data_IF_569229047568
#
_entry.id   IF_569229047568
#
_cell.length_a   1.000
_cell.length_b   1.000
_cell.length_c   1.000
_cell.angle_alpha   90.00
_cell.angle_beta   90.00
_cell.angle_gamma   90.00
#
_symmetry.space_group_name_H-M   'P 1'
#
loop_
_entity.id
_entity.type
_entity.pdbx_description
1 polymer ?
#
# COMPACT_ATOMS: atom_id res chain seq x y z
N UNK A 1 -7.29 15.11 23.45
CA UNK A 1 -8.08 15.08 22.71
C UNK A 1 -8.78 13.56 22.61
N UNK A 2 -10.01 13.06 22.44
CA UNK A 2 -10.79 12.03 22.33
C UNK A 2 -10.95 11.73 20.99
N UNK A 3 -9.98 10.58 20.35
CA UNK A 3 -10.52 10.22 18.85
C UNK A 3 -11.20 8.62 18.52
N UNK A 4 -12.08 8.81 18.07
CA UNK A 4 -12.37 7.64 17.59
C UNK A 4 -11.95 7.06 16.09
N UNK A 5 -12.14 5.82 16.16
CA UNK A 5 -11.36 5.11 15.09
C UNK A 5 -11.94 3.79 14.78
N UNK A 6 -11.17 3.30 12.89
CA UNK A 6 -11.54 1.88 12.82
C UNK A 6 -10.21 1.45 12.83
N UNK A 7 -10.04 0.77 13.69
CA UNK A 7 -8.70 -0.22 13.03
C UNK A 7 -9.44 -1.19 12.00
N UNK A 8 -8.09 -1.23 10.82
CA UNK A 8 -8.69 -1.77 9.46
C UNK A 8 -6.98 -2.67 8.81
N UNK A 9 -7.56 -3.60 7.99
CA UNK A 9 -6.43 -3.56 7.22
C UNK A 9 -6.39 -4.16 5.98
N UNK A 10 -5.20 -3.79 5.18
CA UNK A 10 -5.60 -4.01 3.29
C UNK A 10 -4.28 -5.09 3.43
N UNK A 11 -4.74 -6.49 3.25
CA UNK A 11 -3.92 -7.67 2.83
C UNK A 11 -3.11 -7.53 3.84
N UNK A 12 -3.19 -7.41 5.16
CA UNK A 12 -2.70 -7.62 6.20
C UNK A 12 -1.61 -6.03 6.67
N UNK A 13 -1.74 -5.64 6.19
CA UNK A 13 -1.04 -3.94 6.31
C UNK A 13 -2.17 -3.45 7.05
N UNK A 14 -1.69 -2.97 8.82
CA UNK A 14 -2.90 -2.57 9.67
C UNK A 14 -2.85 -0.94 9.71
N UNK A 15 -4.04 -0.49 10.28
CA UNK A 15 -4.15 1.14 10.89
C UNK A 15 -5.33 1.24 11.38
N UNK A 16 -4.78 2.02 12.58
CA UNK A 16 -6.38 3.18 13.12
C UNK A 16 -6.55 4.06 11.88
N UNK A 17 -7.93 3.83 11.58
CA UNK A 17 -8.30 5.18 10.54
C UNK A 17 -9.36 6.02 11.52
N UNK A 18 -9.13 7.12 11.14
CA UNK A 18 -9.96 8.32 11.77
C UNK A 18 -10.42 9.28 10.63
N UNK A 19 -12.26 9.11 11.55
CA UNK A 19 -12.42 10.30 10.40
C UNK A 19 -11.96 11.70 10.97
N UNK A 20 -10.89 12.28 9.87
CA UNK A 20 -10.56 13.86 10.52
C UNK A 20 -11.06 14.80 9.95
N UNK A 21 -12.53 14.51 8.65
CA UNK A 21 -13.20 15.45 8.38
C UNK A 21 -14.09 16.41 9.36
N UNK A 22 -13.80 16.73 10.48
CA UNK A 22 -13.97 17.78 10.96
C UNK A 22 -12.88 17.71 12.27
N UNK A 23 -12.18 17.80 12.09
CA UNK A 23 -10.38 18.05 13.67
C UNK A 23 -9.98 18.88 12.73
N UNK A 24 -9.28 19.95 13.39
CA UNK A 24 -8.33 20.71 13.10
C UNK A 24 -7.02 20.61 13.58
N UNK A 25 -6.11 19.83 13.67
CA UNK A 25 -5.04 19.52 13.81
C UNK A 25 -3.82 19.71 12.90
N UNK A 26 -2.81 20.73 13.25
CA UNK A 26 -1.32 20.94 12.61
C UNK A 26 -0.96 19.33 12.39
N UNK A 27 0.32 19.55 11.04
CA UNK A 27 1.02 18.34 11.15
C UNK A 27 1.68 17.83 12.02
N UNK A 28 2.59 18.39 12.88
CA UNK A 28 3.34 18.37 14.21
C UNK A 28 2.16 17.50 14.96
N UNK A 29 0.58 17.81 15.07
CA UNK A 29 0.07 17.25 15.98
C UNK A 29 -0.44 15.63 16.00
N UNK A 30 -0.89 15.97 14.16
CA UNK A 30 -0.77 14.56 13.38
C UNK A 30 0.61 13.80 14.06
N UNK A 31 1.02 14.05 13.19
CA UNK A 31 2.11 13.29 13.83
C UNK A 31 2.94 12.65 14.83
N UNK A 32 2.12 13.39 16.27
CA UNK A 32 2.32 13.40 17.80
C UNK A 32 1.13 11.71 17.86
N UNK A 33 0.13 12.35 17.14
CA UNK A 33 -1.20 11.45 17.14
C UNK A 33 -0.48 9.81 16.75
N UNK A 34 0.02 10.27 15.34
CA UNK A 34 0.57 8.93 14.66
C UNK A 34 1.37 7.69 15.75
N UNK A 35 2.07 8.96 16.00
CA UNK A 35 3.63 7.72 17.08
C UNK A 35 2.50 7.20 17.93
N UNK A 36 1.62 8.27 18.73
CA UNK A 36 1.00 7.24 19.44
C UNK A 36 0.13 6.30 19.79
N UNK A 37 -0.56 6.03 18.26
CA UNK A 37 -1.78 5.15 17.65
C UNK A 37 -0.98 4.08 17.08
N UNK A 38 -0.08 4.14 16.36
CA UNK A 38 0.74 3.44 15.52
C UNK A 38 2.01 2.74 15.95
N UNK A 39 2.46 3.28 17.24
CA UNK A 39 3.71 2.44 18.10
C UNK A 39 2.81 0.87 18.60
N UNK A 40 3.53 -0.45 18.02
CA UNK A 40 3.02 -1.90 18.28
C UNK A 40 3.32 -1.94 20.15
N UNK A 41 4.11 -1.36 20.52
CA UNK A 41 4.39 -1.97 22.09
C UNK A 41 3.02 -1.21 22.84
N UNK A 42 2.51 0.22 21.95
CA UNK A 42 0.99 0.36 22.56
C UNK A 42 -0.35 0.00 22.79
N UNK A 43 -1.33 0.23 22.94
CA UNK A 43 -2.69 -0.88 22.81
C UNK A 43 -3.34 -0.22 21.81
N UNK A 44 -3.23 -0.14 20.94
CA UNK A 44 -3.71 0.23 19.04
C UNK A 44 -2.75 -0.16 18.39
N UNK A 45 -1.04 -0.09 18.15
CA UNK A 45 -0.26 -0.54 16.93
C UNK A 45 -1.14 -0.71 15.81
N UNK A 46 -0.02 -0.34 14.65
CA UNK A 46 -0.73 -0.72 13.39
C UNK A 46 0.59 -0.36 12.66
N UNK A 47 0.64 -0.32 10.72
CA UNK A 47 1.74 0.54 9.75
C UNK A 47 1.78 1.63 9.70
N UNK A 48 0.80 2.39 10.63
CA UNK A 48 0.53 3.67 10.45
C UNK A 48 -0.74 4.18 11.18
N UNK A 49 -0.96 5.77 10.40
CA UNK A 49 -2.29 6.13 10.91
C UNK A 49 -2.78 6.66 9.80
N UNK A 50 -4.18 5.96 9.02
CA UNK A 50 -4.96 7.14 8.25
C UNK A 50 -6.17 7.76 8.92
N UNK A 51 -6.25 8.99 7.87
CA UNK A 51 -6.90 9.67 7.87
C UNK A 51 -7.81 10.08 6.97
N UNK A 52 -9.02 10.16 7.09
CA UNK A 52 -10.09 10.34 5.97
C UNK A 52 -10.25 11.80 6.15
N UNK A 53 -10.03 12.43 5.21
CA UNK A 53 -10.05 14.09 4.99
C UNK A 53 -10.87 14.52 4.28
N UNK A 54 -11.29 15.94 4.50
CA UNK A 54 -12.76 16.57 3.45
C UNK A 54 -12.55 16.15 2.32
N UNK A 55 -13.31 16.84 1.16
CA UNK A 55 -13.62 16.34 0.17
C UNK A 55 -13.24 17.73 -0.47
N UNK A 56 -13.12 17.88 -1.75
CA UNK A 56 -13.58 19.13 -2.70
C UNK A 56 -13.55 18.92 -3.88
N UNK A 57 -13.59 20.14 -4.51
CA UNK A 57 -14.53 20.07 -5.93
C UNK A 57 -14.45 19.16 -6.97
N UNK A 58 -13.60 18.54 -6.35
CA UNK A 58 -12.91 17.24 -7.42
C UNK A 58 -12.80 15.87 -6.97
N UNK A 59 -12.49 15.66 -5.63
CA UNK A 59 -12.84 14.47 -5.02
C UNK A 59 -13.63 14.63 -3.76
N UNK A 60 -14.38 13.54 -3.67
CA UNK A 60 -15.25 12.78 -2.73
C UNK A 60 -15.14 12.60 -1.16
N UNK A 61 -13.70 12.69 -0.70
CA UNK A 61 -13.05 13.00 0.03
C UNK A 61 -11.40 12.96 -0.11
N UNK A 62 -10.73 13.03 0.73
CA UNK A 62 -9.38 12.79 0.66
C UNK A 62 -8.72 11.75 1.92
N UNK A 63 -7.31 11.21 1.48
CA UNK A 63 -6.46 10.62 2.61
C UNK A 63 -5.32 10.66 2.54
N UNK A 64 -4.74 10.80 3.68
CA UNK A 64 -3.64 11.02 4.53
C UNK A 64 -3.02 10.01 5.52
N UNK A 65 -1.88 9.83 4.93
CA UNK A 65 -1.06 8.56 6.05
C UNK A 65 -0.26 9.05 6.70
N UNK A 66 0.14 9.19 7.64
CA UNK A 66 1.29 8.84 8.81
C UNK A 66 1.64 8.01 8.95
N UNK A 67 3.29 7.61 8.73
CA UNK A 67 3.77 6.21 9.64
C UNK A 67 4.04 6.37 10.96
N UNK A 68 4.40 5.00 11.11
CA UNK A 68 4.52 5.16 12.97
C UNK A 68 5.77 6.21 13.41
N UNK A 69 6.76 6.71 12.56
CA UNK A 69 7.47 7.98 13.01
C UNK A 69 6.78 9.09 13.00
N UNK A 70 5.87 9.10 12.51
CA UNK A 70 5.44 10.68 12.45
C UNK A 70 5.17 10.96 10.80
N UNK A 71 6.11 10.70 9.94
CA UNK A 71 5.92 11.22 8.83
C UNK A 71 5.13 10.68 8.30
N UNK A 72 4.57 11.68 6.95
CA UNK A 72 3.44 11.38 6.35
C UNK A 72 4.16 10.88 4.70
N UNK A 73 3.17 9.56 4.41
CA UNK A 73 3.73 8.85 3.26
C UNK A 73 3.19 9.79 2.28
N UNK A 74 3.81 9.50 0.76
CA UNK A 74 3.01 10.23 -0.69
C UNK A 74 2.27 9.22 -0.70
N UNK A 75 2.25 7.95 -0.63
CA UNK A 75 0.69 6.94 -0.69
C UNK A 75 0.97 5.79 -0.55
N UNK A 76 -0.43 4.86 -0.25
CA UNK A 76 -0.58 3.63 0.63
C UNK A 76 -1.72 3.11 -0.09
N UNK A 77 -1.58 2.37 -1.02
CA UNK A 77 -2.67 1.73 -2.10
C UNK A 77 -3.73 0.44 -0.69
N UNK A 78 -3.02 0.10 0.11
CA UNK A 78 -3.91 -0.97 0.98
C UNK A 78 -4.47 0.02 1.82
N UNK A 79 -4.25 0.97 2.86
CA UNK A 79 -4.45 2.01 3.18
C UNK A 79 -5.89 2.93 2.40
N UNK A 80 -5.55 2.93 1.03
CA UNK A 80 -6.56 3.70 0.21
C UNK A 80 -7.92 3.11 -0.10
N UNK A 81 -7.89 1.38 0.12
CA UNK A 81 -8.96 0.53 0.02
C UNK A 81 -9.64 0.73 1.86
N UNK A 82 -8.97 0.61 3.09
CA UNK A 82 -9.58 1.16 3.88
C UNK A 82 -10.24 2.03 4.10
N UNK A 83 -9.65 3.42 3.89
CA UNK A 83 -10.32 5.04 3.69
C UNK A 83 -11.34 4.73 3.22
N UNK A 84 -11.42 4.26 1.37
CA UNK A 84 -12.30 4.36 0.78
C UNK A 84 -13.64 3.87 1.37
N UNK A 85 -13.40 2.66 1.48
CA UNK A 85 -14.62 1.73 2.47
C UNK A 85 -15.20 2.39 3.52
N UNK A 86 -14.62 3.23 4.44
CA UNK A 86 -15.26 4.17 5.15
C UNK A 86 -15.62 5.44 5.00
N UNK A 87 -15.06 5.97 4.18
CA UNK A 87 -15.40 7.18 2.91
C UNK A 87 -16.54 6.97 2.63
N UNK A 88 -16.95 6.07 2.11
CA UNK A 88 -17.80 5.73 1.33
C UNK A 88 -19.32 5.25 2.23
N UNK A 89 -19.05 4.58 2.71
CA UNK A 89 -20.05 4.48 4.15
C UNK A 89 -20.52 5.82 4.66
N UNK A 90 -19.52 6.49 4.72
CA UNK A 90 -19.59 7.96 5.48
C UNK A 90 -20.76 9.08 4.83
N UNK A 91 -20.55 9.12 3.12
CA UNK A 91 -20.83 9.97 2.52
C UNK A 91 -22.04 9.31 1.54
N UNK A 92 -22.59 7.64 1.79
CA UNK A 92 -23.37 7.21 0.96
C UNK A 92 -23.48 6.64 -0.21
N UNK A 93 -22.27 7.36 -0.68
CA UNK A 93 -21.34 7.29 -2.45
C UNK A 93 -20.86 5.47 -2.60
N UNK A 94 -20.73 5.32 -3.53
CA UNK A 94 -20.04 3.92 -3.86
C UNK A 94 -18.78 3.66 -5.04
N UNK A 95 -18.52 5.33 -5.47
CA UNK A 95 -17.55 5.10 -5.90
C UNK A 95 -16.78 6.79 -6.29
N UNK A 96 -15.61 7.12 -6.49
CA UNK A 96 -15.24 8.53 -6.88
C UNK A 96 -13.77 8.55 -6.87
N UNK A 97 -13.14 9.99 -6.93
CA UNK A 97 -11.93 10.18 -6.68
C UNK A 97 -11.24 10.28 -5.80
N UNK A 98 -10.29 10.22 -4.65
CA UNK A 98 -9.99 10.17 -3.43
C UNK A 98 -8.53 10.85 -4.25
N UNK A 99 -8.61 12.18 -2.99
CA UNK A 99 -7.40 12.65 -3.23
C UNK A 99 -6.25 12.15 -2.19
N UNK A 100 -4.66 11.87 -2.37
CA UNK A 100 -3.69 11.53 -2.14
C UNK A 100 -2.97 13.05 -1.60
N UNK A 101 -2.05 12.46 -0.92
CA UNK A 101 -1.07 13.55 -0.36
C UNK A 101 -0.51 14.63 -1.81
N UNK A 102 -0.04 14.02 -2.99
CA UNK A 102 0.55 14.48 -3.79
C UNK A 102 0.33 14.26 -5.61
N UNK A 103 -1.13 13.37 -5.22
CA UNK A 103 -1.84 12.88 -5.97
C UNK A 103 -3.46 12.32 -6.15
N UNK A 104 -4.00 11.95 -6.73
CA UNK A 104 -5.10 11.40 -6.82
C UNK A 104 -5.27 9.92 -7.14
N UNK A 105 -6.85 9.11 -6.88
CA UNK A 105 -7.22 7.89 -7.47
C UNK A 105 -8.35 7.36 -7.51
N UNK A 106 -8.87 6.66 -8.15
CA UNK A 106 -10.42 6.10 -8.25
C UNK A 106 -10.40 5.44 -7.40
N UNK A 107 -11.53 4.96 -7.03
CA UNK A 107 -12.15 4.00 -5.74
C UNK A 107 -13.29 3.59 -6.11
N UNK A 108 -13.67 2.65 -5.75
CA UNK A 108 -15.01 1.86 -5.98
C UNK A 108 -15.46 0.35 -4.83
N UNK A 109 -16.61 0.71 -4.95
CA UNK A 109 -16.98 -0.52 -4.32
C UNK A 109 -17.02 -1.61 -5.22
N UNK A 110 -16.75 -2.75 -5.33
CA UNK A 110 -17.02 -3.78 -6.28
C UNK A 110 -17.39 -5.20 -5.43
N UNK A 111 -17.90 -6.37 -6.75
CA UNK A 111 -17.97 -7.23 -5.64
C UNK A 111 -16.69 -8.32 -4.75
N UNK A 112 -17.70 -8.97 -3.61
CA UNK A 112 -16.69 -9.58 -2.84
C UNK A 112 -15.46 -10.46 -3.55
N UNK A 113 -14.15 -10.60 -2.82
CA UNK A 113 -13.27 -11.48 -3.26
C UNK A 113 -14.00 -12.71 -2.83
N UNK A 114 -14.58 -12.61 -2.07
CA UNK A 114 -15.11 -14.24 -1.52
C UNK A 114 -16.10 -13.83 0.09
N UNK A 115 -16.81 -14.66 -0.10
CA UNK A 115 -17.74 -14.58 0.90
C UNK A 115 -17.81 -13.79 2.23
N UNK A 116 -18.39 -12.13 2.32
CA UNK A 116 -18.23 -12.05 3.47
C UNK A 116 -16.55 -10.85 3.56
N UNK A 117 -15.99 -10.90 2.82
CA UNK A 117 -14.89 -10.09 2.31
C UNK A 117 -15.03 -8.42 1.69
N UNK A 118 -15.02 -7.84 2.46
CA UNK A 118 -15.81 -6.39 1.82
C UNK A 118 -14.69 -5.91 0.92
N UNK A 119 -15.15 -5.94 -0.25
CA UNK A 119 -13.64 -5.85 -1.34
C UNK A 119 -13.65 -4.51 -2.08
N UNK A 120 -12.95 -3.74 -2.36
CA UNK A 120 -12.68 -2.28 -2.64
C UNK A 120 -11.83 -1.99 -3.52
N UNK A 121 -12.12 -1.71 -4.96
CA UNK A 121 -10.67 -1.50 -5.94
C UNK A 121 -10.78 -0.26 -5.62
N UNK A 122 -9.36 -0.18 -6.14
CA UNK A 122 -8.74 1.39 -6.45
C UNK A 122 -7.97 1.42 -7.87
N UNK A 123 -8.15 2.49 -8.56
CA UNK A 123 -7.10 2.46 -9.84
C UNK A 123 -5.94 3.48 -9.67
N UNK A 124 -4.82 3.21 -9.93
CA UNK A 124 -3.95 4.58 -9.86
C UNK A 124 -2.69 4.24 -10.57
N UNK A 125 -2.51 5.64 -11.17
CA UNK A 125 -1.05 5.53 -12.64
C UNK A 125 -1.50 7.04 -12.74
N UNK A 126 -1.15 7.20 -13.90
CA UNK A 126 -0.14 6.15 -14.69
C UNK A 126 1.25 5.85 -14.58
N UNK A 127 1.45 4.50 -14.39
CA UNK A 127 2.58 4.08 -14.10
C UNK A 127 4.06 5.41 -15.22
N UNK A 128 5.18 5.24 -14.55
CA UNK A 128 6.40 5.72 -15.51
C UNK A 128 7.37 5.11 -15.64
N UNK A 129 8.27 4.62 -16.50
CA UNK A 129 8.89 3.77 -16.82
C UNK A 129 11.04 4.55 -16.51
N UNK A 130 10.58 5.99 -16.96
CA UNK A 130 11.22 6.73 -17.41
C UNK A 130 12.44 6.58 -15.87
N UNK A 131 13.50 6.40 -16.19
CA UNK A 131 14.25 6.02 -15.13
C UNK A 131 14.69 7.49 -14.58
N UNK A 132 14.47 9.20 -14.52
CA UNK A 132 14.63 9.80 -13.88
C UNK A 132 13.12 9.99 -12.95
N UNK A 133 12.21 9.60 -13.71
CA UNK A 133 10.76 9.74 -12.55
C UNK A 133 11.00 8.51 -11.42
N UNK A 134 11.76 7.54 -11.90
CA UNK A 134 12.09 6.77 -10.56
C UNK A 134 12.83 6.99 -9.98
N UNK A 135 13.85 8.02 -10.01
CA UNK A 135 14.57 9.29 -9.63
C UNK A 135 16.21 8.19 -9.45
N UNK A 136 16.45 7.31 -10.70
CA UNK A 136 17.57 7.18 -10.97
C UNK A 136 18.47 7.84 -11.61
N UNK A 137 19.73 8.36 -10.79
CA UNK A 137 20.84 8.89 -11.42
C UNK A 137 21.65 8.40 -12.30
N UNK A 138 21.18 8.21 -13.68
CA UNK A 138 21.64 7.48 -14.39
C UNK A 138 21.78 8.63 -16.23
N UNK A 139 23.03 8.26 -16.99
CA UNK A 139 22.88 9.06 -18.40
C UNK A 139 21.68 7.95 -19.02
N UNK A 140 21.19 7.05 -18.79
CA UNK A 140 20.55 6.03 -19.48
C UNK A 140 18.80 6.83 -19.72
N UNK A 141 18.22 7.21 -20.84
CA UNK A 141 17.35 7.47 -20.71
C UNK A 141 16.11 6.80 -21.22
N UNK A 142 16.60 5.86 -21.97
CA UNK A 142 15.61 4.65 -21.98
C UNK A 142 14.84 3.68 -20.78
N UNK A 143 13.81 3.17 -20.71
CA UNK A 143 13.85 3.00 -19.84
C UNK A 143 14.23 1.10 -19.23
N UNK A 144 14.25 1.18 -17.93
CA UNK A 144 14.91 -0.49 -17.14
C UNK A 144 13.95 -1.78 -17.29
N UNK A 145 13.49 -2.01 -18.46
CA UNK A 145 12.56 -3.39 -18.51
C UNK A 145 13.70 -4.56 -18.92
N UNK A 146 12.91 -5.72 -17.71
CA UNK A 146 13.83 -7.03 -17.35
C UNK A 146 15.38 -6.82 -17.84
N UNK A 147 16.32 -6.18 -17.67
CA UNK A 147 17.68 -5.97 -17.65
C UNK A 147 18.30 -5.36 -16.73
N UNK A 148 19.75 -5.78 -16.48
CA UNK A 148 20.23 -5.10 -15.37
C UNK A 148 20.21 -3.36 -15.26
N UNK A 149 20.29 -2.92 -13.97
CA UNK A 149 21.03 -1.74 -13.52
C UNK A 149 22.19 -1.24 -13.69
N UNK A 150 23.17 -0.77 -14.43
CA UNK A 150 24.91 -0.36 -14.15
C UNK A 150 24.30 0.31 -13.12
N UNK A 151 25.60 -0.23 -11.80
CA UNK A 151 25.63 0.38 -10.39
C UNK A 151 24.98 -0.40 -9.28
N UNK A 152 23.46 -0.72 -10.02
CA UNK A 152 23.21 -1.75 -8.67
C UNK A 152 23.89 -2.99 -8.17
N UNK A 153 24.26 -3.33 -6.67
CA UNK A 153 25.17 -4.40 -6.35
C UNK A 153 24.43 -6.12 -6.57
N UNK A 154 23.95 -5.79 -8.04
CA UNK A 154 23.01 -7.46 -8.53
C UNK A 154 23.38 -7.21 -9.86
N UNK A 155 23.44 -8.85 -10.30
CA UNK A 155 23.56 -9.13 -11.81
C UNK A 155 22.22 -9.46 -12.19
N UNK A 156 21.13 -9.17 -11.64
CA UNK A 156 19.70 -9.59 -11.87
C UNK A 156 19.33 -8.75 -13.03
N UNK A 157 18.02 -9.27 -13.80
CA UNK A 157 17.18 -8.41 -14.69
C UNK A 157 16.42 -7.40 -13.42
N UNK A 158 16.32 -6.16 -13.87
CA UNK A 158 15.08 -5.24 -12.90
C UNK A 158 14.06 -4.75 -14.15
N UNK A 159 12.92 -4.41 -13.83
CA UNK A 159 12.20 -3.48 -14.40
C UNK A 159 12.19 -1.97 -13.37
N UNK A 160 12.38 -1.01 -13.83
CA UNK A 160 12.25 0.04 -12.72
C UNK A 160 10.74 0.79 -13.22
N UNK A 161 10.72 1.18 -11.94
CA UNK A 161 8.47 1.68 -12.04
C UNK A 161 8.50 2.87 -11.24
N UNK A 162 7.95 3.85 -11.40
CA UNK A 162 7.20 4.88 -10.43
C UNK A 162 5.89 4.71 -10.67
N UNK A 163 5.26 4.53 -9.03
CA UNK A 163 3.67 4.10 -9.30
C UNK A 163 3.39 4.48 -7.44
N UNK A 164 3.25 5.77 -7.32
CA UNK A 164 3.88 6.66 -7.67
C UNK A 164 5.11 7.34 -7.14
N UNK A 165 5.98 6.38 -6.14
CA UNK A 165 7.19 6.19 -5.41
C UNK A 165 7.97 5.34 -6.26
N UNK A 166 9.19 5.48 -5.81
CA UNK A 166 10.31 4.19 -7.24
C UNK A 166 10.04 2.89 -6.53
N UNK A 167 9.90 1.91 -7.47
CA UNK A 167 10.19 0.27 -7.64
C UNK A 167 11.15 -0.45 -8.61
N UNK A 168 12.04 -1.29 -7.39
CA UNK A 168 12.80 -2.07 -8.91
C UNK A 168 12.31 -3.83 -8.71
N UNK A 169 11.82 -3.96 -9.30
CA UNK A 169 11.22 -5.18 -9.75
C UNK A 169 11.82 -6.13 -10.73
N UNK A 170 12.48 -7.41 -9.33
CA UNK A 170 12.88 -8.40 -10.25
C UNK A 170 11.95 -9.73 -10.50
N UNK A 171 12.23 -10.56 -11.67
CA UNK A 171 11.45 -11.80 -10.97
C UNK A 171 11.90 -13.07 -10.99
N UNK A 172 11.98 -13.93 -10.00
CA UNK A 172 13.11 -14.72 -9.09
C UNK A 172 12.05 -16.25 -9.10
N UNK A 173 12.59 -17.31 -9.52
CA UNK A 173 12.59 -18.63 -9.40
C UNK A 173 12.11 -18.85 -7.73
N UNK A 174 12.82 -18.16 -7.34
CA UNK A 174 12.41 -17.88 -5.56
C UNK A 174 13.02 -17.09 -4.67
N UNK A 175 11.82 -16.51 -3.86
CA UNK A 175 12.15 -15.67 -2.73
C UNK A 175 13.62 -16.14 -2.46
N UNK A 176 14.41 -15.24 -2.57
CA UNK A 176 15.95 -15.22 -1.03
C UNK A 176 16.08 -14.38 -0.62
N UNK A 177 15.13 -13.82 1.10
CA UNK A 177 14.88 -12.99 1.50
C UNK A 177 16.10 -12.28 2.36
N UNK A 178 17.67 -13.11 1.98
CA UNK A 178 18.49 -12.59 2.58
C UNK A 178 19.40 -11.32 1.42
N UNK A 179 19.38 -11.86 0.11
CA UNK A 179 19.39 -11.00 -0.92
C UNK A 179 18.51 -10.06 -1.06
N UNK A 180 17.63 -10.10 -1.42
CA UNK A 180 16.47 -9.07 -0.85
C UNK A 180 16.64 -7.96 0.11
N UNK A 181 17.17 -8.39 1.41
CA UNK A 181 17.88 -7.49 2.18
C UNK A 181 18.71 -6.83 1.84
N UNK A 182 20.07 -7.52 1.89
CA UNK A 182 21.33 -6.78 1.52
C UNK A 182 20.55 -5.70 0.73
N UNK A 183 19.99 -6.28 -0.42
CA UNK A 183 19.68 -4.80 -1.53
C UNK A 183 19.10 -3.52 -1.43
N UNK A 184 18.10 -4.17 -0.60
CA UNK A 184 16.99 -3.44 0.08
C UNK A 184 17.60 -2.19 0.97
N UNK A 185 18.63 -3.15 1.88
CA UNK A 185 19.69 -1.91 2.64
C UNK A 185 20.62 -0.79 1.97
N UNK A 186 20.96 -1.52 0.80
CA UNK A 186 22.14 -0.75 0.08
C UNK A 186 20.95 0.29 -0.91
N UNK A 187 19.96 0.54 -0.90
CA UNK A 187 19.01 1.31 -1.83
C UNK A 187 18.86 2.22 -0.34
N UNK A 188 18.31 1.74 0.39
CA UNK A 188 18.41 2.45 1.54
C UNK A 188 19.13 3.41 2.71
N UNK A 189 20.06 2.76 2.09
CA UNK A 189 21.16 4.09 2.46
C UNK A 189 21.40 5.32 1.40
N UNK A 190 20.98 5.25 0.31
CA UNK A 190 20.63 6.60 -0.03
C UNK A 190 22.11 6.69 -1.52
N UNK A 191 22.08 5.26 -2.31
CA UNK A 191 23.48 5.36 -2.83
C UNK A 191 23.32 6.75 -4.51
N UNK A 192 24.04 7.06 -4.59
CA UNK A 192 24.58 7.95 -5.72
C UNK A 192 23.24 7.51 -6.72
N UNK A 193 23.35 6.55 -7.35
CA UNK A 193 22.35 5.73 -8.20
C UNK A 193 21.12 6.12 -7.94
N UNK A 194 20.60 5.96 -6.63
CA UNK A 194 19.13 6.23 -6.25
C UNK A 194 19.29 6.92 -4.61
N UNK A 195 19.11 8.03 -4.59
CA UNK A 195 19.45 9.13 -3.80
C UNK A 195 18.45 8.98 -2.77
N UNK A 196 16.90 9.38 -3.36
CA UNK A 196 15.97 9.18 -3.14
C UNK A 196 15.22 7.70 -2.26
N UNK A 197 16.52 6.91 -2.30
CA UNK A 197 16.03 5.28 -2.08
C UNK A 197 15.08 4.64 -2.68
N UNK A 198 14.42 3.64 -3.00
CA UNK A 198 13.89 2.66 -3.78
C UNK A 198 12.96 1.66 -2.94
N UNK A 199 11.71 1.38 -3.21
CA UNK A 199 11.15 -0.20 -3.02
C UNK A 199 11.86 -1.09 -3.81
N UNK A 200 12.42 -1.89 -3.57
CA UNK A 200 12.48 -3.08 -3.88
C UNK A 200 11.99 -4.57 -3.68
N UNK A 201 11.48 -5.03 -5.18
CA UNK A 201 10.85 -5.90 -4.87
C UNK A 201 11.24 -7.68 -5.45
N UNK A 202 10.98 -8.51 -5.00
CA UNK A 202 11.26 -10.05 -5.49
C UNK A 202 9.83 -10.61 -6.10
N UNK A 203 9.53 -10.67 -7.28
CA UNK A 203 8.37 -11.33 -7.84
C UNK A 203 8.76 -12.55 -8.25
N UNK A 204 7.89 -14.03 -7.59
CA UNK A 204 7.76 -15.14 -8.08
C UNK A 204 6.42 -15.48 -8.82
N UNK A 205 6.40 -16.22 -10.29
CA UNK A 205 5.98 -16.55 -11.30
C UNK A 205 4.51 -18.00 -10.69
N UNK A 206 3.61 -17.99 -9.95
CA UNK A 206 3.30 -19.02 -9.45
C UNK A 206 1.89 -19.22 -10.27
N UNK A 207 1.06 -20.47 -10.08
CA UNK A 207 0.01 -20.78 -10.93
C UNK A 207 -0.94 -21.39 -10.10
N UNK A 208 -2.41 -20.59 -10.28
CA UNK A 208 -3.61 -20.63 -8.98
C UNK A 208 -4.88 -21.06 -10.01
N UNK A 209 -5.17 -22.03 -10.00
CA UNK A 209 -6.49 -22.51 -11.02
C UNK A 209 -5.82 -22.59 -12.43
N UNK A 210 -4.73 -22.82 -12.41
CA UNK A 210 -4.45 -22.69 -14.06
C UNK A 210 -4.38 -21.34 -14.79
N UNK A 211 -4.27 -20.42 -14.03
CA UNK A 211 -4.35 -18.96 -14.35
C UNK A 211 -2.54 -18.31 -13.48
N UNK A 212 -1.92 -17.74 -14.64
CA UNK A 212 -0.87 -17.09 -13.35
C UNK A 212 -1.53 -15.93 -12.67
N UNK A 213 -0.13 -16.39 -11.99
CA UNK A 213 -0.41 -15.30 -10.65
C UNK A 213 1.00 -14.84 -10.14
N UNK A 214 1.32 -14.14 -9.35
CA UNK A 214 2.29 -13.36 -9.03
C UNK A 214 2.21 -13.61 -7.45
N UNK A 215 3.73 -13.61 -6.74
CA UNK A 215 3.79 -13.11 -5.40
C UNK A 215 4.67 -12.32 -5.59
N UNK A 216 4.36 -11.38 -4.40
CA UNK A 216 5.39 -10.23 -4.05
C UNK A 216 5.86 -10.28 -3.07
N UNK A 217 7.29 -9.69 -2.80
CA UNK A 217 8.15 -9.94 -1.36
C UNK A 217 8.55 -8.53 -1.54
N UNK A 218 8.50 -7.66 -0.71
CA UNK A 218 8.97 -6.52 -0.69
C UNK A 218 9.79 -5.63 0.58
N UNK A 219 11.14 -5.57 -0.38
CA UNK A 219 11.85 -4.72 0.44
C UNK A 219 11.02 -3.14 0.93
N UNK A 220 10.71 -2.29 1.68
CA UNK A 220 9.51 -0.87 1.66
C UNK A 220 11.05 0.05 1.94
N UNK A 221 10.89 1.10 1.27
CA UNK A 221 11.87 2.15 1.62
C UNK A 221 10.97 2.80 2.69
N UNK A 222 12.39 3.14 3.89
CA UNK A 222 12.46 3.64 5.36
C UNK A 222 11.32 2.39 5.79
N UNK A 223 11.16 1.46 5.70
CA UNK A 223 10.53 0.17 6.75
C UNK A 223 11.66 -0.95 6.94
N UNK A 224 11.83 -1.26 5.54
CA UNK A 224 12.55 -2.54 5.59
C UNK A 224 11.48 -3.73 4.86
N UNK A 225 11.45 -4.91 5.56
CA UNK A 225 11.08 -6.18 5.05
C UNK A 225 9.30 -6.00 5.47
N UNK A 226 8.39 -5.91 4.28
CA UNK A 226 7.58 -5.80 5.25
C UNK A 226 6.74 -7.33 4.26
N UNK A 227 5.19 -7.20 4.79
CA UNK A 227 4.44 -8.36 4.70
C UNK A 227 3.08 -7.94 3.57
N UNK A 228 3.14 -6.65 3.44
CA UNK A 228 2.49 -6.22 2.01
C UNK A 228 2.63 -4.49 1.90
N UNK A 229 2.69 -4.48 0.83
CA UNK A 229 2.94 -3.13 -0.09
C UNK A 229 1.96 -3.04 -0.90
N UNK A 230 0.62 -2.33 -1.28
CA UNK A 230 -0.04 -2.27 -2.06
C UNK A 230 0.80 -1.52 -3.64
N UNK A 231 1.66 -0.27 -3.34
CA UNK A 231 2.25 0.21 -4.67
C UNK A 231 3.22 -0.90 -5.18
N UNK A 232 3.95 -1.74 -4.54
CA UNK A 232 4.63 -2.86 -5.14
C UNK A 232 3.81 -3.84 -5.82
N UNK A 233 2.95 -4.29 -4.91
CA UNK A 233 2.04 -5.09 -6.19
C UNK A 233 1.52 -4.09 -7.41
N UNK A 234 0.74 -3.62 -7.67
CA UNK A 234 1.00 -2.30 -8.24
C UNK A 234 1.86 -2.35 -9.56
N UNK A 235 3.18 -1.97 -9.08
CA UNK A 235 4.13 -2.32 -9.76
C UNK A 235 4.83 -3.00 -10.30
N UNK A 236 4.59 -4.46 -9.55
CA UNK A 236 4.67 -5.99 -9.85
C UNK A 236 3.90 -6.33 -11.25
N UNK A 237 2.51 -6.30 -10.88
CA UNK A 237 1.68 -6.51 -11.98
C UNK A 237 1.82 -5.64 -13.37
N UNK A 238 1.60 -4.04 -13.52
CA UNK A 238 2.66 -3.80 -14.51
C UNK A 238 3.83 -4.09 -15.27
N UNK A 239 4.89 -4.31 -14.34
CA UNK A 239 6.17 -4.85 -14.70
C UNK A 239 5.71 -6.36 -15.35
N UNK A 240 5.10 -7.53 -14.84
CA UNK A 240 4.79 -8.51 -15.14
C UNK A 240 3.91 -8.05 -16.73
N UNK A 241 3.18 -7.63 -17.21
CA UNK A 241 2.29 -7.05 -18.28
C UNK A 241 3.63 -6.77 -18.93
N UNK A 242 4.18 -5.86 -18.83
CA UNK A 242 5.15 -4.99 -19.67
C UNK A 242 6.26 -5.60 -20.20
N UNK A 243 6.68 -7.47 -19.17
CA UNK A 243 7.18 -7.95 -20.12
C UNK A 243 7.04 -9.60 -20.35
N UNK A 244 5.75 -9.67 -20.47
CA UNK A 244 5.08 -10.87 -20.99
C UNK A 244 4.77 -11.51 -20.45
N UNK A 245 4.81 -11.78 -19.04
CA UNK A 245 4.58 -12.65 -18.04
C UNK A 245 3.23 -13.05 -17.73
N UNK A 246 2.14 -12.00 -18.38
CA UNK A 246 0.83 -11.84 -17.61
C UNK A 246 0.42 -10.91 -19.23
N UNK A 247 -0.92 -11.24 -19.09
CA UNK A 247 -1.00 -10.52 -20.55
C UNK A 247 -1.74 -8.81 -19.46
N UNK A 248 -1.87 -7.96 -20.41
CA UNK A 248 -2.26 -6.41 -20.49
C UNK A 248 -4.24 -6.48 -20.42
N UNK A 249 -4.52 -5.85 -19.63
CA UNK A 249 -5.95 -6.00 -19.21
C UNK A 249 -6.68 -7.68 -18.87
N UNK A 250 -5.83 -8.22 -18.04
CA UNK A 250 -6.18 -9.76 -17.53
C UNK A 250 -6.00 -9.37 -16.37
N UNK A 251 -6.83 -9.79 -15.45
CA UNK A 251 -7.35 -9.50 -13.98
C UNK A 251 -6.32 -11.15 -13.59
N UNK A 252 -5.62 -10.91 -12.52
CA UNK A 252 -4.10 -11.55 -11.75
C UNK A 252 -4.12 -11.72 -10.55
N UNK A 253 -4.12 -12.73 -9.68
CA UNK A 253 -3.67 -12.83 -8.64
C UNK A 253 -2.46 -12.78 -8.28
N UNK A 254 -2.71 -11.66 -7.12
CA UNK A 254 -1.26 -10.95 -7.01
C UNK A 254 -1.23 -11.27 -5.27
N UNK A 255 -0.29 -11.98 -5.14
CA UNK A 255 0.13 -12.41 -3.12
C UNK A 255 1.09 -11.85 -2.82
N UNK A 256 1.15 -11.39 -1.78
CA UNK A 256 2.48 -11.01 -0.23
C UNK A 256 2.37 -12.04 0.57
N UNK A 257 2.59 -11.40 1.31
CA UNK A 257 2.74 -12.69 2.69
C UNK A 257 1.31 -11.77 3.76
N UNK A 258 1.48 -10.81 3.69
CA UNK A 258 0.08 -10.29 4.16
C UNK A 258 -1.74 -10.52 4.12
N UNK A 259 -1.24 -10.60 2.50
CA UNK A 259 -2.63 -12.06 1.59
C UNK A 259 -2.76 -11.22 -0.09
N UNK A 260 -3.34 -11.04 -0.13
CA UNK A 260 -3.97 -10.87 -1.66
C UNK A 260 -5.03 -10.06 -2.14
N UNK A 261 -4.11 -9.14 -3.24
CA UNK A 261 -5.29 -8.91 -4.14
C UNK A 261 -5.64 -9.46 -5.93
N UNK A 262 -6.29 -8.89 -6.49
CA UNK A 262 -6.76 -8.64 -7.89
C UNK A 262 -6.43 -7.58 -8.52
N UNK A 263 -5.26 -7.70 -9.08
CA UNK A 263 -4.82 -6.46 -9.94
C UNK A 263 -4.78 -6.84 -11.53
N UNK A 264 -4.92 -5.48 -11.84
CA UNK A 264 -4.66 -5.95 -13.44
C UNK A 264 -4.25 -4.59 -13.95
N UNK A 265 -3.47 -4.79 -15.04
CA UNK A 265 -2.39 -3.57 -15.91
C UNK A 265 -2.89 -3.35 -17.46
N UNK A 266 -3.63 -1.92 -17.57
CA UNK A 266 -3.67 -1.68 -18.31
C UNK A 266 -2.48 -1.30 -19.28
N UNK A 267 -2.64 -1.31 -21.03
CA UNK A 267 -1.48 -0.60 -21.55
C UNK A 267 -1.66 1.06 -21.30
N UNK A 268 -2.34 1.37 -21.12
CA UNK A 268 -2.02 2.77 -20.78
C UNK A 268 -1.33 3.49 -19.71
N UNK A 269 -1.05 2.17 -18.87
CA UNK A 269 -0.14 2.48 -17.37
C UNK A 269 -0.91 2.62 -16.17
N UNK A 270 -2.23 2.74 -16.61
CA UNK A 270 -3.41 2.82 -15.30
C UNK A 270 -3.20 1.03 -14.58
N UNK A 271 -3.08 0.54 -13.57
CA UNK A 271 -3.14 -0.18 -12.54
C UNK A 271 -4.27 0.05 -12.15
N UNK A 272 -5.22 -1.57 -12.23
CA UNK A 272 -6.44 -1.44 -10.87
C UNK A 272 -6.12 -2.91 -9.60
N UNK A 273 -6.25 -2.08 -8.92
CA UNK A 273 -6.22 -3.45 -7.64
C UNK A 273 -7.16 -3.53 -6.89
N UNK A 274 -8.04 -4.79 -6.74
CA UNK A 274 -9.37 -5.04 -6.17
C UNK A 274 -8.92 -6.07 -4.50
N UNK A 275 -9.19 -5.44 -3.57
CA UNK A 275 -8.35 -6.14 -2.28
C UNK A 275 -9.52 -5.69 -1.05
N UNK A 276 -9.04 -6.84 0.04
CA UNK A 276 -10.05 -6.48 1.08
C UNK A 276 -9.55 -5.12 1.87
N UNK A 277 -10.84 -4.39 2.45
CA UNK A 277 -10.48 -3.18 3.21
C UNK A 277 -11.17 -4.16 4.55
N UNK A 278 -10.47 -4.73 5.51
CA UNK A 278 -11.54 -5.28 6.42
C UNK A 278 -11.23 -4.81 7.62
N UNK A 279 -12.32 -4.78 8.40
CA UNK A 279 -12.06 -4.00 9.58
C UNK A 279 -12.05 -5.12 10.19
N UNK A 280 -11.46 -5.11 11.73
CA UNK A 280 -11.17 -5.78 12.79
C UNK A 280 -11.76 -5.38 14.50
N UNK A 281 -11.85 -4.32 14.16
CA UNK A 281 -11.97 -3.77 15.91
C UNK A 281 -12.60 -2.06 15.73
N UNK A 282 -13.63 -1.43 16.39
CA UNK A 282 -13.51 0.27 16.37
C UNK A 282 -13.40 0.47 17.89
N UNK A 283 -12.95 1.76 17.96
CA UNK A 283 -12.40 2.00 19.42
C UNK A 283 -12.06 3.18 19.76
N UNK A 284 -12.00 4.02 20.55
CA UNK A 284 -11.75 5.40 21.44
C UNK A 284 -10.60 5.25 21.95
N UNK A 285 -10.06 6.34 22.08
CA UNK A 285 -8.96 6.59 22.99
C UNK A 285 -8.22 8.01 22.80
N UNK A 286 -8.17 8.33 24.23
CA UNK A 286 -7.78 10.03 24.71
C UNK A 286 -5.96 9.93 24.56
N UNK A 287 -5.96 11.10 23.06
CA UNK A 287 -4.11 11.18 22.88
C UNK A 287 -4.45 13.00 23.13
N UNK A 288 -3.02 13.04 23.80
CA UNK A 288 -3.04 14.67 23.65
C UNK A 288 -2.29 15.20 22.51
N UNK A 289 -2.51 16.15 21.63
CA UNK A 289 -1.68 16.16 20.36
C UNK A 289 -0.78 16.81 20.45
N UNK A 290 -0.66 17.72 21.64
CA UNK A 290 0.85 18.64 22.00
C UNK A 290 1.78 17.57 22.40
N UNK A 291 1.30 16.84 23.56
CA UNK A 291 2.91 15.74 24.11
C UNK A 291 2.56 14.62 23.32
N UNK A 292 1.81 14.19 22.29
CA UNK A 292 1.61 12.60 22.11
C UNK A 292 1.15 11.50 22.95
N UNK A 293 0.91 11.93 24.53
CA UNK A 293 0.85 10.73 24.90
C UNK A 293 -0.81 10.02 25.29
N UNK A 294 -1.13 9.41 25.22
CA UNK A 294 -1.96 7.93 24.95
C UNK A 294 -2.54 8.13 26.41
N UNK A 295 -4.03 8.19 26.92
CA UNK A 295 -4.66 7.59 27.66
C UNK A 295 -4.92 6.45 27.03
N UNK A 296 -6.36 5.86 28.18
CA UNK A 296 -6.41 4.08 28.12
C UNK A 296 -7.40 3.90 26.54
N UNK A 297 -7.09 2.87 26.34
CA UNK A 297 -8.02 2.72 24.83
C UNK A 297 -9.09 1.80 25.63
N UNK A 298 -10.53 2.18 24.75
CA UNK A 298 -11.75 1.61 24.56
C UNK A 298 -12.24 1.04 23.48
N UNK A 299 -12.19 -0.29 23.34
CA UNK A 299 -13.16 -1.25 22.36
C UNK A 299 -14.34 -0.68 22.42
N UNK A 300 -14.74 -0.25 21.65
CA UNK A 300 -16.35 -0.29 21.32
C UNK A 300 -17.23 -0.99 20.88
N UNK A 301 -16.40 -1.85 19.21
CA UNK A 301 -17.07 -3.04 18.80
C UNK A 301 -16.05 -3.68 18.50
N UNK A 302 -15.94 -5.12 18.33
CA UNK A 302 -15.23 -6.22 17.62
C UNK A 302 -16.45 -6.56 16.31
N UNK A 303 -15.03 -6.94 15.23
CA UNK A 303 -16.03 -7.31 13.91
C UNK A 303 -14.86 -8.79 13.24
N UNK A 304 -15.42 -10.01 14.51
CA UNK A 304 -14.77 -11.44 14.26
C UNK A 304 -14.74 -11.88 12.90
N UNK A 305 -16.49 -11.55 12.59
CA UNK A 305 -16.74 -11.84 11.67
C UNK A 305 -15.91 -11.69 10.14
N UNK A 306 -15.46 -10.23 9.96
CA UNK A 306 -15.11 -10.06 9.16
C UNK A 306 -13.46 -10.43 8.79
N UNK A 307 -12.61 -10.67 9.98
CA UNK A 307 -10.98 -11.21 10.57
C UNK A 307 -11.72 -12.82 10.04
N UNK A 308 -12.45 -13.35 10.34
CA UNK A 308 -12.71 -14.87 9.97
C UNK A 308 -12.91 -14.74 9.07
N UNK A 309 -13.98 -14.03 7.91
CA UNK A 309 -14.18 -14.15 6.53
C UNK A 309 -12.84 -13.90 5.55
N UNK A 310 -11.96 -12.99 5.85
CA UNK A 310 -10.56 -13.27 5.27
C UNK A 310 -9.60 -13.94 5.48
N UNK A 311 -9.49 -14.64 7.21
CA UNK A 311 -8.91 -15.85 7.26
C UNK A 311 -9.12 -16.83 6.87
N UNK A 312 -10.56 -17.22 6.56
CA UNK A 312 -10.71 -18.17 5.52
C UNK A 312 -10.47 -18.35 4.47
N UNK A 313 -10.67 -17.04 3.44
CA UNK A 313 -10.46 -16.89 2.22
C UNK A 313 -8.87 -17.42 1.85
N UNK A 314 -7.61 -16.82 2.98
CA UNK A 314 -6.13 -17.30 2.98
C UNK A 314 -6.08 -18.83 3.01
N UNK A 315 -6.29 -19.27 4.08
CA UNK A 315 -6.44 -20.55 4.56
C UNK A 315 -6.96 -21.36 3.09
N UNK A 316 -7.48 -21.18 1.93
CA UNK A 316 -8.49 -21.71 0.92
C UNK A 316 -7.44 -21.48 -0.61
N UNK A 317 -6.37 -20.46 -0.20
CA UNK A 317 -5.43 -20.62 -1.27
C UNK A 317 -4.00 -21.60 -1.90
#
# INVERSE_FOLDING_TARGET
>A
MRFSFVHTHGSGNDFPLIDARGIALDDTQWARVARALADRSGDVGGDGLLLLTHSDNSHIFGMRMFNPDGSEAETCLNGLRCTARLGFALTGTREGRVRLKQSDAGARIVAEIAPGVATIETRAGPVSLNPGEVGLTTQQTAPFVDMPIPGLPSARSFTAVAMPNPHLVTFVEAVDEDELVRLGDWCEAGPALIPARANVSFVELREVGHAPALFVRTYERGVGLTDSCGSAMAASTHAAARTGRIGWGVETSVFNAGGMVRARADADGMVTIAGNATVTWEGAIEVDPDTGIAGPLTITRQHDDEVAAWSAMLAGL
#
